data_IF_083862642692
#
_entry.id   IF_083862642692
#
_cell.length_a   1.000
_cell.length_b   1.000
_cell.length_c   1.000
_cell.angle_alpha   90.00
_cell.angle_beta   90.00
_cell.angle_gamma   90.00
#
_symmetry.space_group_name_H-M   'P 1'
#
loop_
_entity.id
_entity.type
_entity.pdbx_description
1 polymer ?
#
# COMPACT_ATOMS: atom_id res chain seq x y z
N UNK A 1 -26.57 54.85 10.28
CA UNK A 1 -25.98 53.76 11.55
C UNK A 1 -26.44 52.25 11.16
N UNK A 2 -25.81 51.58 10.17
CA UNK A 2 -26.53 50.33 9.55
C UNK A 2 -25.69 49.63 10.67
N UNK A 3 -26.38 48.26 11.29
CA UNK A 3 -25.98 47.25 11.64
C UNK A 3 -25.66 46.11 10.70
N UNK A 4 -24.51 45.60 11.27
CA UNK A 4 -24.34 44.54 10.07
C UNK A 4 -25.14 42.46 10.59
N UNK A 5 -25.86 42.42 9.78
CA UNK A 5 -26.48 41.32 10.08
C UNK A 5 -25.27 40.13 9.70
N UNK A 6 -24.83 39.90 11.46
CA UNK A 6 -24.35 38.56 11.49
C UNK A 6 -25.23 37.11 10.87
N UNK A 7 -24.82 36.94 9.81
CA UNK A 7 -25.41 35.42 9.05
C UNK A 7 -24.47 34.58 10.00
N UNK A 8 -25.45 34.47 11.32
CA UNK A 8 -24.20 32.37 11.94
C UNK A 8 -25.03 31.53 11.11
N UNK A 9 -24.18 31.34 10.20
CA UNK A 9 -24.22 30.13 9.55
C UNK A 9 -23.98 28.98 10.91
N UNK A 10 -25.66 28.37 10.96
CA UNK A 10 -25.43 26.85 11.27
C UNK A 10 -25.04 26.14 11.08
N UNK A 11 -23.70 25.96 11.05
CA UNK A 11 -23.20 24.47 10.97
C UNK A 11 -24.08 23.42 11.35
N UNK A 12 -25.21 22.80 11.03
CA UNK A 12 -25.91 21.89 11.04
C UNK A 12 -24.71 20.27 11.65
N UNK A 13 -24.27 19.93 12.60
CA UNK A 13 -23.43 19.14 13.09
C UNK A 13 -24.34 17.88 12.51
N UNK A 14 -24.27 17.47 11.47
CA UNK A 14 -25.00 16.40 10.85
C UNK A 14 -23.90 15.37 12.05
N UNK A 15 -25.17 15.04 13.18
CA UNK A 15 -24.54 13.55 13.68
C UNK A 15 -24.80 12.49 12.61
N UNK A 16 -23.57 12.58 11.98
CA UNK A 16 -22.90 11.73 11.42
C UNK A 16 -23.21 10.56 12.63
N UNK A 17 -24.39 9.13 12.44
CA UNK A 17 -24.61 8.01 12.07
C UNK A 17 -22.94 7.73 11.50
N UNK A 18 -22.25 6.72 13.41
CA UNK A 18 -21.47 6.24 12.57
C UNK A 18 -21.35 5.19 11.11
N UNK A 19 -20.64 5.64 10.58
CA UNK A 19 -21.21 4.64 9.51
C UNK A 19 -20.85 3.40 9.85
N UNK A 20 -21.72 1.82 9.91
CA UNK A 20 -21.89 0.81 9.82
C UNK A 20 -21.37 0.48 9.09
N UNK A 21 -20.69 -0.46 9.10
CA UNK A 21 -19.86 -1.67 8.29
C UNK A 21 -20.89 -3.04 8.21
N UNK A 22 -21.61 -2.88 7.01
CA UNK A 22 -22.70 -3.94 7.04
C UNK A 22 -21.93 -5.27 6.43
N UNK A 23 -22.90 -6.19 6.34
CA UNK A 23 -22.10 -7.95 6.40
C UNK A 23 -22.40 -7.53 4.68
N UNK A 24 -23.50 -7.52 4.19
CA UNK A 24 -23.35 -7.42 2.68
C UNK A 24 -22.41 -6.16 2.01
N UNK A 25 -21.54 -5.20 2.36
CA UNK A 25 -20.79 -4.69 2.01
C UNK A 25 -19.21 -5.36 2.06
N UNK A 26 -18.87 -6.39 3.08
CA UNK A 26 -18.16 -7.01 3.61
C UNK A 26 -18.05 -8.10 2.42
N UNK A 27 -19.49 -8.81 2.19
CA UNK A 27 -19.65 -9.99 1.03
C UNK A 27 -19.35 -9.36 -0.42
N UNK A 28 -19.05 -8.14 -0.68
CA UNK A 28 -19.21 -7.78 -1.56
C UNK A 28 -17.54 -7.59 -1.65
N UNK A 29 -16.93 -7.23 -0.58
CA UNK A 29 -15.54 -6.63 -0.58
C UNK A 29 -15.13 -7.90 -0.70
N UNK A 30 -15.44 -9.02 -0.64
CA UNK A 30 -14.93 -10.18 -0.74
C UNK A 30 -15.04 -11.29 -2.10
N UNK A 31 -16.06 -10.80 -2.65
CA UNK A 31 -15.86 -11.32 -4.35
C UNK A 31 -15.25 -10.28 -4.71
N UNK A 32 -15.00 -9.07 -4.76
CA UNK A 32 -13.83 -8.31 -5.47
C UNK A 32 -13.09 -8.86 -5.23
N UNK A 33 -12.07 -9.27 -4.35
CA UNK A 33 -11.35 -9.61 -4.00
C UNK A 33 -10.78 -11.17 -4.40
N UNK A 34 -12.00 -11.92 -4.57
CA UNK A 34 -11.71 -12.87 -5.16
C UNK A 34 -11.35 -12.78 -6.93
N UNK A 35 -12.29 -12.00 -7.22
CA UNK A 35 -12.28 -11.65 -8.77
C UNK A 35 -10.50 -11.22 -9.21
N UNK A 36 -10.35 -9.93 -8.21
CA UNK A 36 -8.99 -9.41 -8.27
C UNK A 36 -7.78 -10.66 -8.17
N UNK A 37 -8.22 -11.54 -7.62
CA UNK A 37 -6.95 -12.79 -7.41
C UNK A 37 -6.82 -13.63 -8.47
N UNK A 38 -8.13 -13.95 -8.74
CA UNK A 38 -8.42 -14.65 -9.97
C UNK A 38 -7.81 -14.27 -11.36
N UNK A 39 -7.68 -12.54 -11.52
CA UNK A 39 -7.06 -11.97 -12.78
C UNK A 39 -5.77 -11.98 -12.57
N UNK A 40 -5.07 -11.50 -11.60
CA UNK A 40 -3.84 -12.06 -10.70
C UNK A 40 -2.82 -13.17 -11.35
N UNK A 41 -3.65 -14.52 -10.96
CA UNK A 41 -3.76 -15.82 -11.20
C UNK A 41 -3.09 -15.76 -12.45
N UNK A 42 -4.40 -15.34 -13.42
CA UNK A 42 -4.20 -15.76 -15.04
C UNK A 42 -3.01 -14.75 -15.38
N UNK A 43 -2.76 -13.64 -15.04
CA UNK A 43 -1.54 -12.87 -15.18
C UNK A 43 -0.28 -13.09 -15.06
N UNK A 44 -0.58 -14.36 -14.15
CA UNK A 44 1.45 -14.95 -13.23
C UNK A 44 1.09 -16.15 -14.76
N UNK A 45 0.21 -16.18 -15.47
CA UNK A 45 0.64 -16.96 -16.86
C UNK A 45 1.28 -16.51 -18.23
N UNK A 46 0.74 -15.39 -18.09
CA UNK A 46 0.98 -14.80 -19.36
C UNK A 46 1.65 -13.20 -19.32
N UNK A 47 1.23 -12.01 -19.54
CA UNK A 47 1.90 -10.81 -19.31
C UNK A 47 1.84 -10.55 -17.61
N UNK A 48 3.31 -11.04 -16.96
CA UNK A 48 3.02 -11.05 -15.42
C UNK A 48 2.84 -9.51 -15.25
N UNK A 49 3.42 -8.32 -15.60
CA UNK A 49 3.34 -7.03 -15.17
C UNK A 49 2.19 -5.95 -16.03
N UNK A 50 1.75 -5.25 -15.35
CA UNK A 50 0.92 -4.10 -16.13
C UNK A 50 1.97 -3.12 -17.21
N UNK A 51 3.12 -3.07 -16.23
CA UNK A 51 3.94 -1.97 -17.08
C UNK A 51 4.18 -2.81 -18.53
N UNK A 52 4.36 -3.72 -18.77
CA UNK A 52 4.58 -4.58 -20.13
C UNK A 52 2.99 -4.30 -21.17
N UNK A 53 2.35 -3.70 -20.81
CA UNK A 53 1.33 -3.39 -21.47
C UNK A 53 1.41 -1.84 -22.06
N UNK A 54 2.34 -1.37 -22.10
CA UNK A 54 2.76 -0.06 -22.74
C UNK A 54 4.62 -0.10 -22.73
N UNK A 55 4.92 0.42 -23.46
CA UNK A 55 6.22 0.40 -24.04
C UNK A 55 6.91 1.92 -23.58
N UNK A 56 5.99 2.66 -23.34
CA UNK A 56 6.37 3.79 -23.34
C UNK A 56 6.44 4.15 -21.32
N UNK A 57 5.26 3.31 -21.21
CA UNK A 57 5.37 3.43 -19.35
C UNK A 57 6.72 2.27 -18.90
N UNK A 58 6.64 1.60 -19.44
CA UNK A 58 7.91 0.47 -19.01
C UNK A 58 9.64 1.39 -19.27
N UNK A 59 9.63 1.68 -20.55
CA UNK A 59 10.82 2.53 -20.65
C UNK A 59 11.01 3.56 -19.16
N UNK A 60 9.71 4.73 -19.12
CA UNK A 60 9.26 5.29 -18.19
C UNK A 60 9.79 4.83 -16.30
N UNK A 61 9.30 3.65 -16.54
CA UNK A 61 9.85 3.25 -14.77
C UNK A 61 10.89 2.73 -14.97
N UNK A 62 11.11 1.64 -15.93
CA UNK A 62 13.11 1.32 -16.23
C UNK A 62 13.99 2.40 -15.60
N UNK A 63 13.66 3.68 -16.27
CA UNK A 63 14.41 5.16 -16.46
C UNK A 63 14.22 5.87 -14.95
N UNK A 64 13.41 5.19 -13.63
CA UNK A 64 13.27 5.50 -12.24
C UNK A 64 12.02 6.46 -11.73
N UNK A 65 11.34 6.41 -12.97
CA UNK A 65 9.92 6.76 -12.72
C UNK A 65 8.77 5.94 -12.00
N UNK A 66 7.95 6.63 -11.07
CA UNK A 66 6.67 5.66 -10.45
C UNK A 66 5.98 5.69 -11.30
N UNK A 67 4.97 4.83 -12.10
CA UNK A 67 4.01 4.77 -12.69
C UNK A 67 3.08 4.71 -11.38
N UNK A 68 1.76 5.30 -11.90
CA UNK A 68 0.38 5.35 -10.72
C UNK A 68 -0.44 5.49 -11.76
N UNK A 69 -1.55 4.38 -11.64
CA UNK A 69 -2.64 4.60 -12.13
C UNK A 69 -4.19 4.20 -11.46
N UNK A 70 -5.25 4.64 -11.79
CA UNK A 70 -6.63 4.03 -11.33
C UNK A 70 -7.08 2.73 -12.40
N UNK A 71 -7.31 1.80 -11.88
CA UNK A 71 -7.85 0.47 -12.51
C UNK A 71 -9.22 0.45 -13.48
N UNK A 72 -10.12 1.80 -13.12
CA UNK A 72 -11.44 2.09 -12.89
C UNK A 72 -11.58 3.62 -13.59
N UNK A 73 -12.22 4.02 -14.26
CA UNK A 73 -12.90 5.79 -14.21
C UNK A 73 -13.31 6.36 -12.86
N UNK A 74 -13.50 5.54 -11.74
CA UNK A 74 -13.85 6.15 -10.27
C UNK A 74 -14.16 4.70 -9.55
N UNK A 75 -14.06 5.19 -8.33
CA UNK A 75 -14.69 4.03 -7.15
C UNK A 75 -15.35 3.02 -7.46
N UNK A 76 -15.69 1.78 -7.46
CA UNK A 76 -16.53 1.15 -7.68
C UNK A 76 -17.73 1.04 -6.35
N UNK A 77 -19.33 1.00 -6.63
CA UNK A 77 -19.77 1.08 -5.98
C UNK A 77 -20.59 -0.29 -5.46
N UNK A 78 -19.92 -0.53 -4.30
CA UNK A 78 -20.99 -1.85 -3.53
C UNK A 78 -21.89 -1.60 -2.51
N UNK A 79 -22.82 -2.18 -2.17
CA UNK A 79 -24.13 -2.31 -0.76
C UNK A 79 -23.36 -1.51 -0.36
N UNK A 80 -23.54 -0.35 0.34
CA UNK A 80 -23.05 0.73 1.79
C UNK A 80 -21.97 1.00 1.68
N UNK A 81 -21.11 0.76 0.36
CA UNK A 81 -19.37 1.03 0.57
C UNK A 81 -19.36 1.60 -1.25
N UNK A 82 -17.79 1.80 -0.93
CA UNK A 82 -16.88 2.20 -2.19
C UNK A 82 -15.77 1.27 -2.05
N UNK A 83 -15.21 0.82 -3.50
CA UNK A 83 -14.11 -0.01 -3.84
C UNK A 83 -13.01 0.96 -4.46
N UNK A 84 -12.08 1.41 -3.86
CA UNK A 84 -10.90 2.35 -4.56
C UNK A 84 -9.50 1.60 -5.11
N UNK A 85 -9.92 1.21 -6.36
CA UNK A 85 -8.33 -0.08 -6.88
C UNK A 85 -7.36 1.05 -7.59
N UNK A 86 -6.24 1.06 -7.42
CA UNK A 86 -5.25 1.77 -8.11
C UNK A 86 -3.86 0.85 -7.79
N UNK A 87 -3.65 1.08 -9.27
CA UNK A 87 -1.96 -0.02 -9.91
C UNK A 87 -0.83 0.98 -9.75
N UNK A 88 0.32 0.67 -9.36
CA UNK A 88 1.37 1.63 -9.56
C UNK A 88 2.76 0.37 -9.67
N UNK A 89 3.88 0.91 -9.89
CA UNK A 89 4.65 0.56 -10.43
C UNK A 89 6.31 1.32 -10.72
N UNK A 90 7.25 0.55 -9.52
CA UNK A 90 8.52 0.93 -9.57
C UNK A 90 9.81 -0.04 -10.29
N UNK A 91 10.91 0.42 -10.15
CA UNK A 91 11.97 -0.01 -10.91
C UNK A 91 13.16 -0.33 -10.09
N UNK A 92 13.69 -0.99 -9.38
CA UNK A 92 14.99 -1.04 -8.32
C UNK A 92 16.11 -1.70 -9.13
N UNK A 93 16.90 -0.82 -9.58
CA UNK A 93 18.10 -1.35 -10.20
C UNK A 93 19.20 -1.95 -9.38
N UNK A 94 19.96 -3.40 -9.76
CA UNK A 94 20.56 -3.51 -9.09
C UNK A 94 20.61 -4.49 -7.85
N UNK A 95 18.89 -4.65 -7.46
CA UNK A 95 18.42 -5.56 -6.81
C UNK A 95 18.04 -6.43 -7.18
N UNK A 96 17.75 -7.97 -6.22
CA UNK A 96 17.28 -9.13 -6.79
C UNK A 96 16.11 -9.07 -5.72
N UNK A 97 15.29 -10.34 -6.46
CA UNK A 97 13.69 -10.72 -6.01
C UNK A 97 13.68 -10.60 -4.13
N UNK A 98 14.99 -11.68 -3.32
CA UNK A 98 15.38 -11.90 -1.97
C UNK A 98 15.59 -10.44 -1.41
N UNK A 99 16.20 -9.50 -1.99
CA UNK A 99 16.46 -8.30 -1.72
C UNK A 99 14.88 -7.13 -1.31
N UNK A 100 14.55 -7.30 -2.26
CA UNK A 100 13.05 -7.08 -2.33
C UNK A 100 12.09 -7.45 -1.27
N UNK A 101 12.19 -8.67 -1.33
CA UNK A 101 10.93 -9.86 -0.27
C UNK A 101 11.93 -9.56 1.11
N UNK A 102 12.91 -9.48 1.09
CA UNK A 102 14.05 -9.04 3.00
C UNK A 102 13.08 -8.16 3.56
N UNK A 103 13.38 -6.73 2.44
CA UNK A 103 12.49 -5.60 3.36
C UNK A 103 10.86 -5.22 3.28
N UNK A 104 10.35 -6.35 2.20
CA UNK A 104 8.74 -5.99 2.41
C UNK A 104 8.38 -7.08 3.49
N UNK A 105 9.14 -8.12 3.84
CA UNK A 105 8.65 -9.27 4.93
C UNK A 105 9.14 -8.85 6.23
N UNK A 106 10.40 -7.91 6.48
CA UNK A 106 10.47 -7.21 7.66
C UNK A 106 9.97 -5.71 7.78
N UNK A 107 8.25 -6.11 8.69
CA UNK A 107 7.46 -5.45 8.93
C UNK A 107 8.08 -4.61 10.48
N UNK A 108 8.82 -5.29 11.52
CA UNK A 108 9.53 -4.15 12.52
C UNK A 108 10.66 -2.96 12.07
N UNK A 109 10.77 -3.06 10.47
CA UNK A 109 11.63 -2.03 10.32
C UNK A 109 10.57 -1.42 9.44
N UNK A 110 9.36 -1.55 9.44
CA UNK A 110 8.56 -0.73 8.65
C UNK A 110 8.18 1.08 8.87
N UNK A 111 8.22 1.68 10.26
CA UNK A 111 8.66 2.96 10.95
C UNK A 111 10.08 3.40 9.97
N UNK A 112 10.85 2.66 9.83
CA UNK A 112 11.86 2.90 9.22
C UNK A 112 11.65 3.28 7.94
N UNK A 113 11.40 2.43 6.99
CA UNK A 113 11.41 2.12 5.52
C UNK A 113 9.66 3.29 5.02
N UNK A 114 8.83 3.15 6.09
CA UNK A 114 7.66 4.14 5.53
C UNK A 114 7.37 4.67 6.17
N UNK A 115 8.26 5.60 6.85
CA UNK A 115 8.35 7.07 7.42
C UNK A 115 8.08 8.55 6.29
N UNK A 116 7.45 8.84 6.89
CA UNK A 116 6.67 9.61 8.17
C UNK A 116 5.38 8.78 8.31
N UNK A 117 4.66 8.01 7.24
CA UNK A 117 3.47 7.53 7.69
C UNK A 117 3.17 6.29 8.33
N UNK A 118 4.12 5.68 8.14
CA UNK A 118 4.37 4.65 9.24
C UNK A 118 4.73 5.05 10.69
N UNK A 119 3.84 4.85 11.65
CA UNK A 119 4.78 5.18 13.34
C UNK A 119 4.46 4.14 14.12
N UNK A 120 3.91 3.23 13.89
CA UNK A 120 4.57 1.56 14.51
C UNK A 120 4.19 0.69 13.46
N UNK A 121 4.85 -0.50 13.70
CA UNK A 121 4.54 -2.04 13.14
C UNK A 121 5.14 -2.40 13.90
N UNK A 122 4.75 -3.90 13.83
CA UNK A 122 5.33 -5.00 14.91
C UNK A 122 4.96 -6.50 14.06
N UNK A 123 5.99 -7.17 13.65
CA UNK A 123 5.65 -9.07 13.33
C UNK A 123 4.19 -9.34 14.51
N UNK A 124 3.61 -10.00 14.10
CA UNK A 124 2.49 -10.96 15.34
C UNK A 124 2.77 -12.50 15.41
N UNK A 125 2.99 -13.14 13.43
CA UNK A 125 3.41 -14.44 13.68
C UNK A 125 4.34 -14.67 12.24
N UNK A 126 5.15 -15.22 12.32
CA UNK A 126 5.45 -15.69 10.65
C UNK A 126 5.63 -16.90 10.76
N UNK A 127 4.93 -17.69 9.68
CA UNK A 127 4.72 -18.99 9.04
C UNK A 127 5.19 -19.78 7.77
N UNK A 128 5.05 -20.69 7.36
CA UNK A 128 5.31 -21.20 5.98
C UNK A 128 4.46 -20.05 5.32
N UNK A 129 3.40 -20.18 5.19
CA UNK A 129 2.22 -19.59 4.48
C UNK A 129 1.67 -18.16 4.81
N UNK A 130 1.93 -17.86 5.51
CA UNK A 130 1.10 -17.02 5.80
C UNK A 130 1.87 -16.01 7.35
N UNK A 131 2.02 -14.68 7.05
CA UNK A 131 2.69 -13.86 7.64
C UNK A 131 1.37 -12.88 8.40
N UNK A 132 1.48 -12.41 9.47
CA UNK A 132 0.70 -11.70 10.45
C UNK A 132 2.03 -10.53 10.94
N UNK A 133 0.99 -9.35 10.38
CA UNK A 133 1.61 -8.47 11.17
C UNK A 133 0.64 -6.91 11.82
N UNK A 134 0.83 -6.10 12.31
CA UNK A 134 0.38 -4.90 12.54
C UNK A 134 0.94 -3.58 12.21
N UNK A 135 0.02 -2.83 11.40
CA UNK A 135 0.79 -1.46 11.26
C UNK A 135 -0.36 0.14 12.18
N UNK A 136 0.22 0.97 12.35
CA UNK A 136 -0.07 2.21 12.37
C UNK A 136 0.11 3.18 11.54
N UNK A 137 -0.71 3.33 10.77
CA UNK A 137 -0.25 4.60 9.35
C UNK A 137 -1.47 5.88 9.95
N UNK A 138 -0.44 6.74 9.64
CA UNK A 138 -1.08 7.95 9.43
C UNK A 138 -1.26 8.92 8.89
N UNK A 139 -2.47 9.18 8.10
CA UNK A 139 -2.93 9.76 6.72
C UNK A 139 -2.79 11.64 6.92
N UNK A 140 -1.77 11.95 6.65
CA UNK A 140 -1.81 13.61 6.53
C UNK A 140 -2.75 14.36 5.10
N UNK A 141 -3.24 13.82 5.00
CA UNK A 141 -3.72 13.93 3.16
C UNK A 141 -4.96 15.11 3.55
N UNK A 142 -5.98 14.50 4.55
CA UNK A 142 -7.25 15.12 4.32
C UNK A 142 -6.94 16.23 6.12
N UNK A 143 -7.27 17.73 6.23
CA UNK A 143 -7.52 18.23 7.17
C UNK A 143 -7.24 17.85 8.75
N UNK A 144 -7.83 16.79 8.68
CA UNK A 144 -7.84 16.14 10.15
C UNK A 144 -6.25 14.92 10.07
N UNK A 145 -5.61 15.15 11.21
CA UNK A 145 -4.94 13.65 11.20
C UNK A 145 -5.25 12.43 11.48
N UNK A 146 -5.83 11.51 11.05
CA UNK A 146 -6.34 9.99 11.00
C UNK A 146 -5.06 8.96 11.37
N UNK A 147 -5.57 8.23 11.92
CA UNK A 147 -3.99 7.18 12.03
C UNK A 147 -5.09 5.70 12.34
N UNK A 148 -4.81 4.96 11.39
CA UNK A 148 -5.26 3.76 11.08
C UNK A 148 -4.14 2.84 11.98
N UNK A 149 -5.10 2.13 13.05
CA UNK A 149 -4.24 0.81 13.29
C UNK A 149 -4.65 -0.29 13.07
N UNK A 150 -4.03 -1.59 12.22
CA UNK A 150 -4.55 -2.25 10.97
C UNK A 150 -4.25 -3.59 11.42
N UNK A 151 -4.25 -4.97 11.51
CA UNK A 151 -3.79 -6.04 11.67
C UNK A 151 -3.94 -6.66 10.22
N UNK A 152 -2.97 -7.28 9.56
CA UNK A 152 -2.43 -7.89 8.07
C UNK A 152 -2.12 -9.18 8.81
N UNK A 153 -2.87 -9.95 6.97
CA UNK A 153 -2.55 -11.65 6.63
C UNK A 153 -1.53 -10.93 5.47
N UNK A 154 -0.64 -11.73 5.43
CA UNK A 154 0.23 -11.64 3.73
C UNK A 154 0.65 -13.15 3.63
N UNK A 155 0.49 -13.52 2.37
CA UNK A 155 1.09 -14.29 2.15
C UNK A 155 1.88 -13.98 0.70
N UNK A 156 3.32 -14.70 0.20
CA UNK A 156 3.97 -15.01 -0.69
C UNK A 156 3.92 -16.03 -1.65
N UNK A 157 4.11 -15.88 -2.76
CA UNK A 157 4.14 -17.20 -3.92
C UNK A 157 5.06 -16.61 -4.43
N UNK A 158 6.29 -17.97 -4.87
CA UNK A 158 6.96 -18.04 -5.63
C UNK A 158 7.00 -18.57 -7.07
N UNK A 159 6.34 -18.26 -8.31
CA UNK A 159 5.93 -18.63 -9.15
C UNK A 159 7.14 -19.18 -10.16
N UNK A 160 8.02 -18.69 -9.95
CA UNK A 160 9.48 -19.28 -10.70
C UNK A 160 10.56 -19.03 -10.04
N UNK A 161 11.74 -18.80 -10.40
CA UNK A 161 13.32 -18.12 -10.07
C UNK A 161 13.55 -16.87 -10.15
N UNK A 162 12.05 -15.99 -10.69
CA UNK A 162 12.66 -14.30 -11.19
C UNK A 162 11.63 -14.21 -10.95
N UNK A 163 10.15 -14.40 -10.30
CA UNK A 163 8.76 -14.21 -10.15
C UNK A 163 7.73 -14.37 -9.16
N UNK A 164 7.82 -13.33 -8.50
CA UNK A 164 7.03 -13.71 -7.08
C UNK A 164 5.64 -12.58 -7.07
N UNK A 165 5.06 -13.22 -6.34
CA UNK A 165 3.81 -12.18 -6.21
C UNK A 165 3.28 -12.43 -3.96
N UNK A 166 3.01 -11.39 -4.19
CA UNK A 166 2.04 -11.34 -2.57
C UNK A 166 0.74 -10.83 -2.26
N UNK A 167 0.04 -11.12 -1.67
CA UNK A 167 -1.22 -10.70 -1.32
C UNK A 167 -1.09 -10.66 0.45
N UNK A 168 -1.64 -8.74 0.59
CA UNK A 168 -1.73 -8.25 1.79
C UNK A 168 -3.12 -8.16 2.24
N UNK A 169 -3.56 -8.33 3.13
CA UNK A 169 -4.74 -8.10 3.30
C UNK A 169 -5.12 -7.80 4.78
N UNK A 170 -6.44 -6.60 5.01
CA UNK A 170 -6.48 -6.40 6.64
C UNK A 170 -7.31 -7.36 7.36
N UNK A 171 -6.90 -7.77 8.43
CA UNK A 171 -8.06 -8.05 9.18
C UNK A 171 -8.81 -8.18 10.20
N UNK A 172 -7.88 -6.35 10.52
CA UNK A 172 -8.68 -5.83 11.51
C UNK A 172 -8.09 -4.52 10.77
N UNK A 173 -9.28 -3.48 11.06
CA UNK A 173 -9.13 -1.60 10.70
C UNK A 173 -9.72 -0.75 12.18
N UNK A 174 -9.26 -0.44 12.75
CA UNK A 174 -9.52 0.64 13.72
C UNK A 174 -8.93 2.01 13.38
N UNK A 175 -9.97 3.21 13.53
CA UNK A 175 -9.54 4.73 13.51
C UNK A 175 -8.54 4.89 14.91
N UNK A 176 -8.04 5.74 15.01
CA UNK A 176 -7.16 5.99 16.33
C UNK A 176 -7.58 7.62 16.72
N UNK A 177 -8.26 7.77 17.58
CA UNK A 177 -8.69 9.16 18.23
C UNK A 177 -7.91 9.89 19.37
N UNK A 178 -6.63 10.22 18.73
CA UNK A 178 -5.34 10.49 20.02
C UNK A 178 -5.02 8.66 19.91
N UNK A 179 -4.91 8.67 21.19
CA UNK A 179 -4.40 7.15 21.48
C UNK A 179 -5.78 6.30 21.89
N UNK A 180 -6.98 6.30 21.74
CA UNK A 180 -7.98 5.87 22.11
C UNK A 180 -7.92 4.83 20.50
N UNK A 181 -9.05 4.04 20.38
CA UNK A 181 -8.98 3.14 19.56
C UNK A 181 -10.66 3.04 19.17
N UNK A 182 -11.28 3.53 18.15
CA UNK A 182 -12.77 3.59 17.62
C UNK A 182 -13.10 1.82 17.60
N UNK A 183 -13.92 1.37 18.13
CA UNK A 183 -14.52 0.15 17.48
C UNK A 183 -14.38 0.38 16.00
N UNK A 184 -14.00 -1.11 15.83
CA UNK A 184 -14.19 -1.88 14.31
C UNK A 184 -15.38 -1.41 13.73
N UNK A 185 -15.62 -0.43 12.49
CA UNK A 185 -17.02 0.00 11.88
C UNK A 185 -17.75 0.35 12.52
N UNK A 186 -17.33 1.42 13.85
CA UNK A 186 -17.90 2.41 14.29
C UNK A 186 -17.01 4.09 14.11
N UNK A 187 -16.01 3.74 13.09
CA UNK A 187 -15.27 5.44 12.67
C UNK A 187 -15.60 5.94 11.73
N UNK A 188 -15.03 7.13 11.14
CA UNK A 188 -15.81 7.55 10.15
C UNK A 188 -15.63 7.00 8.92
N UNK A 189 -15.53 5.74 8.75
CA UNK A 189 -15.99 4.78 7.50
C UNK A 189 -15.03 5.37 6.71
N UNK A 190 -13.64 5.99 7.00
CA UNK A 190 -12.69 6.51 5.81
C UNK A 190 -12.22 5.59 5.04
N UNK A 191 -11.40 4.31 5.64
CA UNK A 191 -10.89 2.86 5.44
C UNK A 191 -11.84 1.75 6.62
N UNK A 192 -12.54 0.95 5.91
CA UNK A 192 -13.02 -0.10 6.66
C UNK A 192 -12.17 -1.53 6.33
N UNK A 193 -11.74 -1.27 5.09
CA UNK A 193 -10.74 -2.68 4.50
C UNK A 193 -9.32 -2.12 3.33
N UNK A 194 -8.68 -2.73 3.75
CA UNK A 194 -7.38 -2.69 2.38
C UNK A 194 -6.73 -3.59 2.33
N UNK A 195 -6.40 -3.72 0.76
CA UNK A 195 -5.35 -5.03 0.15
C UNK A 195 -4.73 -5.01 -0.58
N UNK A 196 -3.67 -5.18 -0.44
CA UNK A 196 -2.74 -4.94 -1.65
C UNK A 196 -2.42 -6.65 -2.27
N UNK A 197 -1.80 -6.47 -3.52
CA UNK A 197 -1.69 -7.57 -4.49
C UNK A 197 -0.53 -7.28 -5.36
N UNK A 198 0.45 -7.05 -5.05
CA UNK A 198 2.18 -6.77 -5.63
C UNK A 198 2.62 -8.40 -6.03
N UNK A 199 3.26 -7.51 -7.71
CA UNK A 199 4.21 -8.74 -8.09
C UNK A 199 5.58 -8.09 -8.11
N UNK A 200 6.63 -8.99 -8.13
CA UNK A 200 7.89 -8.84 -7.96
C UNK A 200 8.41 -9.67 -9.70
N UNK A 201 9.06 -8.78 -10.74
CA UNK A 201 10.14 -9.31 -11.40
C UNK A 201 11.46 -9.37 -11.41
N UNK A 202 12.00 -10.27 -11.55
CA UNK A 202 13.55 -10.20 -12.34
C UNK A 202 13.92 -9.93 -13.11
N UNK A 203 14.28 -9.07 -13.85
CA UNK A 203 15.22 -8.52 -15.00
C UNK A 203 15.87 -7.40 -15.24
N UNK A 204 16.09 -7.71 -16.57
CA UNK A 204 16.80 -6.04 -17.11
C UNK A 204 17.63 -5.43 -15.82
N UNK A 205 18.69 -6.29 -15.21
CA UNK A 205 19.37 -6.02 -14.13
C UNK A 205 18.92 -5.31 -12.90
N UNK A 206 17.41 -5.74 -12.63
CA UNK A 206 16.87 -4.85 -11.04
C UNK A 206 15.64 -5.86 -11.23
N UNK A 207 14.74 -5.24 -10.24
CA UNK A 207 13.63 -5.58 -9.91
C UNK A 207 12.46 -4.71 -10.46
N UNK A 208 11.46 -5.20 -11.22
CA UNK A 208 10.32 -4.14 -10.83
C UNK A 208 9.15 -4.81 -9.65
N UNK A 209 9.09 -4.02 -9.36
CA UNK A 209 7.59 -3.72 -8.25
C UNK A 209 6.22 -3.50 -8.93
N UNK A 210 4.92 -4.30 -8.92
CA UNK A 210 3.98 -3.68 -9.38
C UNK A 210 3.35 -4.02 -8.66
N UNK A 211 2.43 -3.04 -7.31
CA UNK A 211 1.09 -2.94 -6.51
C UNK A 211 0.05 -2.44 -7.17
N UNK A 212 -1.08 -3.25 -6.85
CA UNK A 212 -2.40 -2.81 -6.84
C UNK A 212 -3.14 -2.64 -5.55
N UNK A 213 -3.64 -1.99 -5.41
CA UNK A 213 -3.83 -1.32 -4.01
C UNK A 213 -5.61 -1.19 -4.03
N UNK A 214 -6.12 -1.91 -3.25
CA UNK A 214 -7.56 -1.84 -3.05
C UNK A 214 -8.21 -1.45 -1.55
N UNK A 215 -8.71 -0.48 -1.43
CA UNK A 215 -9.36 0.32 -0.22
C UNK A 215 -10.86 0.27 -0.36
N UNK A 216 -11.40 -0.15 0.80
CA UNK A 216 -13.58 -0.07 0.85
C UNK A 216 -13.56 0.88 1.91
N UNK A 217 -14.59 2.15 1.91
CA UNK A 217 -14.74 2.79 2.37
C UNK A 217 -15.93 2.96 2.26
N UNK A 218 -16.67 4.09 3.72
CA UNK A 218 -18.02 4.03 3.15
C UNK A 218 -18.24 5.39 2.11
N UNK A 219 -19.97 5.18 1.64
CA UNK A 219 -20.25 5.89 0.02
C UNK A 219 -20.05 6.97 0.56
N UNK A 220 -19.56 8.11 -0.38
CA UNK A 220 -19.70 9.40 -0.33
C UNK A 220 -20.54 10.27 -0.64
N UNK A 221 -21.56 10.90 0.06
CA UNK A 221 -22.81 11.81 -0.18
C UNK A 221 -23.08 11.84 -1.72
N UNK A 222 -23.60 12.18 -2.79
CA UNK A 222 -23.41 12.74 -4.32
C UNK A 222 -23.41 14.01 -4.04
N UNK A 223 -24.08 14.41 -3.29
CA UNK A 223 -24.00 15.98 -3.35
C UNK A 223 -21.78 16.48 -2.80
N UNK A 224 -21.11 15.70 -2.51
CA UNK A 224 -19.97 15.99 -2.06
C UNK A 224 -18.86 15.73 -2.91
N UNK A 225 -19.68 14.49 -3.92
CA UNK A 225 -18.37 14.05 -5.05
C UNK A 225 -17.35 14.88 -5.58
N UNK A 226 -18.39 16.36 -5.98
CA UNK A 226 -17.26 17.04 -6.82
C UNK A 226 -16.37 17.45 -5.87
N UNK A 227 -16.51 17.97 -4.80
CA UNK A 227 -15.31 18.18 -4.32
C UNK A 227 -14.41 17.08 -3.50
N UNK A 228 -14.82 16.12 -3.08
CA UNK A 228 -14.76 15.28 -2.42
C UNK A 228 -13.57 13.79 -3.16
N UNK A 229 -14.06 13.61 -4.90
CA UNK A 229 -13.80 12.82 -5.07
C UNK A 229 -12.13 13.31 -6.00
N UNK A 230 -11.82 14.52 -6.44
CA UNK A 230 -10.30 14.90 -6.43
C UNK A 230 -8.94 14.96 -5.50
N UNK A 231 -9.63 15.10 -4.40
CA UNK A 231 -9.14 14.66 -3.08
C UNK A 231 -8.50 13.50 -2.86
N UNK A 232 -9.77 12.17 -2.53
CA UNK A 232 -9.88 11.21 -2.78
C UNK A 232 -8.72 10.47 -3.88
N UNK A 233 -8.43 10.93 -5.23
CA UNK A 233 -7.68 10.66 -6.50
C UNK A 233 -6.57 10.90 -5.94
N UNK A 234 -6.42 11.83 -6.20
CA UNK A 234 -5.16 12.74 -5.47
C UNK A 234 -4.23 11.76 -4.39
N UNK A 235 -4.67 11.60 -2.78
CA UNK A 235 -4.68 11.16 -1.79
C UNK A 235 -3.77 9.70 -2.47
N UNK A 236 -4.95 8.60 -2.66
CA UNK A 236 -4.85 7.45 -3.19
C UNK A 236 -3.68 7.49 -4.13
N UNK A 237 -3.12 8.35 -5.51
CA UNK A 237 -1.99 8.31 -6.22
C UNK A 237 -0.89 8.36 -5.14
N UNK A 238 -0.99 9.44 -4.83
CA UNK A 238 0.59 9.74 -3.61
C UNK A 238 0.66 9.01 -3.09
N UNK A 239 -0.16 8.32 -1.85
CA UNK A 239 -0.08 7.51 -1.11
C UNK A 239 0.73 6.02 -1.93
N UNK A 240 0.41 5.75 -3.18
CA UNK A 240 0.92 4.33 -3.46
C UNK A 240 2.00 4.97 -4.50
N UNK A 241 2.27 6.00 -4.74
CA UNK A 241 3.35 6.66 -5.28
C UNK A 241 4.46 6.23 -4.09
N UNK A 242 4.49 7.20 -3.36
CA UNK A 242 5.12 7.09 -1.96
C UNK A 242 5.23 5.61 -1.25
N UNK A 243 4.59 4.53 -1.42
CA UNK A 243 4.99 3.69 -0.62
C UNK A 243 5.84 3.07 -1.76
N UNK A 244 5.47 2.74 -3.37
CA UNK A 244 6.58 2.21 -4.19
C UNK A 244 7.96 3.10 -4.22
N UNK A 245 8.06 4.34 -4.00
CA UNK A 245 9.21 4.84 -3.69
C UNK A 245 10.24 4.43 -2.86
N UNK A 246 9.62 4.29 -1.49
CA UNK A 246 10.22 3.88 -0.21
C UNK A 246 10.68 2.40 -0.21
N UNK A 247 9.70 1.64 -0.67
CA UNK A 247 10.25 0.64 -1.11
C UNK A 247 11.55 0.10 -1.58
N UNK A 248 11.64 0.99 -2.75
CA UNK A 248 12.76 1.17 -3.77
C UNK A 248 14.27 1.25 -2.80
N UNK A 249 13.62 2.62 -2.26
CA UNK A 249 14.75 3.23 -1.44
C UNK A 249 15.55 2.30 -0.42
N UNK A 250 14.66 1.73 0.80
CA UNK A 250 14.59 0.80 1.68
C UNK A 250 15.32 -0.42 0.86
N UNK A 251 14.94 -1.18 -0.36
CA UNK A 251 15.73 -1.79 -0.87
C UNK A 251 17.12 -1.40 -1.48
N UNK A 252 17.16 -0.51 -2.06
CA UNK A 252 18.60 0.08 -2.29
C UNK A 252 19.65 0.60 -1.37
N UNK A 253 19.05 0.64 -0.63
CA UNK A 253 20.09 0.63 0.70
C UNK A 253 20.36 -0.42 1.21
N UNK A 254 19.39 -1.33 1.38
CA UNK A 254 19.89 -3.13 1.93
C UNK A 254 20.92 -3.68 0.78
N UNK A 255 20.72 -3.24 -0.70
CA UNK A 255 21.61 -3.77 -1.31
C UNK A 255 22.82 -2.89 -1.77
N UNK A 256 23.05 -2.10 -1.11
CA UNK A 256 24.60 -1.30 -0.56
C UNK A 256 24.67 -1.32 0.71
N UNK A 257 24.26 -1.53 1.66
CA UNK A 257 24.78 -2.10 2.68
C UNK A 257 25.76 -3.57 2.21
N UNK A 258 24.89 -4.49 1.89
CA UNK A 258 25.34 -5.52 1.44
C UNK A 258 26.60 -5.84 0.95
N UNK A 259 26.40 -5.12 -0.53
CA UNK A 259 28.11 -5.18 -1.04
C UNK A 259 28.75 -4.36 -0.38
N UNK A 260 29.05 -3.44 0.38
CA UNK A 260 30.06 -2.51 0.83
C UNK A 260 30.37 -3.86 2.22
N UNK A 261 29.38 -4.23 3.08
CA UNK A 261 29.98 -5.42 3.94
C UNK A 261 30.98 -6.88 3.03
N UNK A 262 30.02 -7.04 1.98
CA UNK A 262 31.19 -8.06 1.14
C UNK A 262 32.45 -7.60 0.64
N UNK A 263 32.56 -6.39 0.20
CA UNK A 263 33.57 -5.87 -0.26
C UNK A 263 35.02 -5.49 1.12
N UNK A 264 34.50 -5.53 2.21
CA UNK A 264 35.20 -5.61 3.65
C UNK A 264 35.55 -6.70 4.12
N UNK A 265 34.58 -7.77 3.96
CA UNK A 265 35.08 -9.24 4.22
C UNK A 265 35.91 -9.44 3.50
N UNK A 266 35.94 -9.31 1.95
CA UNK A 266 37.41 -9.40 1.09
C UNK A 266 38.14 -9.38 1.15
N UNK A 267 38.57 -7.68 1.99
CA UNK A 267 39.85 -7.29 2.06
C UNK A 267 40.45 -7.94 3.37
N UNK A 268 39.58 -8.17 4.18
CA UNK A 268 40.35 -8.58 5.41
C UNK A 268 41.17 -10.20 5.37
N UNK A 269 40.08 -10.81 4.33
CA UNK A 269 40.69 -12.28 3.93
C UNK A 269 42.00 -11.71 3.17
N UNK A 270 42.06 -10.91 2.12
CA UNK A 270 43.31 -10.93 1.61
C UNK A 270 44.57 -10.43 2.12
N UNK A 271 43.80 -9.48 3.42
CA UNK A 271 45.16 -9.20 4.28
C UNK A 271 45.41 -10.07 4.95
N UNK A 272 44.77 -11.48 5.23
CA UNK A 272 45.29 -12.05 6.43
C UNK A 272 46.15 -13.17 5.67
N UNK A 273 45.67 -13.17 4.15
CA UNK A 273 46.68 -14.17 3.37
C UNK A 273 48.01 -13.86 2.73
N UNK A 274 48.11 -12.41 3.07
CA UNK A 274 49.34 -11.64 2.90
C UNK A 274 50.19 -11.68 4.01
N UNK A 275 49.84 -12.11 5.06
CA UNK A 275 50.76 -12.26 6.64
C UNK A 275 51.52 -13.33 6.30
N UNK A 276 50.98 -14.72 6.11
CA UNK A 276 51.17 -15.96 5.98
C UNK A 276 52.39 -15.80 4.79
#
# INVERSE_FOLDING_TARGET
>A
MLRPNIAIFLFAILTTRAAELKQETLDAWDRYLHAADAHMQERAKGHFLWVDASPERLDRVHAGDVAVSPMSRGPEAVPSGLIHHWIGAAFIPGARIDDVVGVIRNYDRYTEYYKPSVIDAKTLSRKAEEDRFSVVIVDKAMFMKRALDSDYRSRFVQVDGRRWYSVAETTRVQELAGEQRIPEGEGSGYIWRLCTMSRYEERDGGVYIETEAMALSRPIPMMLHWMVDPIVRRVSRSSLAMSLEQTRDATGSAVKQASALESSRRMRTLRASAIE
#
